data_IF_017854084467
#
_entry.id   IF_017854084467
#
_cell.length_a   1.000
_cell.length_b   1.000
_cell.length_c   1.000
_cell.angle_alpha   90.00
_cell.angle_beta   90.00
_cell.angle_gamma   90.00
#
_symmetry.space_group_name_H-M   'P 1'
#
loop_
_entity.id
_entity.type
_entity.pdbx_description
1 polymer ?
#
# COMPACT_ATOMS: atom_id res chain seq x y z
N UNK A 1 39.85 53.55 2.14
CA UNK A 1 40.04 52.21 2.78
C UNK A 1 39.11 51.18 1.98
N UNK A 2 39.84 51.11 1.18
CA UNK A 2 39.57 49.34 0.98
C UNK A 2 38.51 48.59 0.77
N UNK A 3 37.77 48.48 -0.21
CA UNK A 3 37.20 47.65 -0.99
C UNK A 3 38.18 46.09 -1.54
N UNK A 4 37.46 45.02 -1.14
CA UNK A 4 37.94 43.81 -1.88
C UNK A 4 36.54 43.25 -2.79
N UNK A 5 36.95 43.68 -4.21
CA UNK A 5 35.76 42.83 -4.88
C UNK A 5 36.32 41.80 -5.50
N UNK A 6 35.42 40.51 -5.83
CA UNK A 6 35.72 39.38 -5.94
C UNK A 6 35.05 38.80 -6.81
N UNK A 7 34.98 39.26 -8.46
CA UNK A 7 34.88 38.51 -9.52
C UNK A 7 35.27 37.38 -9.51
N UNK A 8 34.30 36.48 -9.42
CA UNK A 8 34.54 34.99 -10.44
C UNK A 8 34.35 35.22 -11.58
N UNK A 9 35.08 34.97 -12.56
CA UNK A 9 34.84 34.30 -13.85
C UNK A 9 34.68 33.42 -14.17
N UNK A 10 33.23 32.93 -15.19
CA UNK A 10 32.64 31.96 -15.86
C UNK A 10 34.10 31.54 -17.00
N UNK A 11 34.69 30.39 -16.85
CA UNK A 11 34.91 29.51 -17.94
C UNK A 11 34.91 27.97 -17.81
N UNK A 12 34.81 27.38 -19.12
CA UNK A 12 34.70 25.97 -19.46
C UNK A 12 34.27 24.53 -18.63
N UNK A 13 32.94 24.45 -18.76
CA UNK A 13 32.30 23.17 -18.90
C UNK A 13 32.84 22.62 -20.21
N UNK A 14 34.14 21.53 -20.12
CA UNK A 14 34.25 20.50 -21.57
C UNK A 14 34.45 19.09 -21.13
N UNK A 15 33.31 18.84 -22.03
CA UNK A 15 32.73 17.55 -22.42
C UNK A 15 34.25 16.46 -22.50
N UNK A 16 33.63 15.62 -21.36
CA UNK A 16 34.21 14.19 -21.36
C UNK A 16 33.72 12.98 -21.79
N UNK A 17 33.86 13.04 -22.79
CA UNK A 17 33.45 11.73 -23.87
C UNK A 17 34.24 10.31 -23.21
N UNK A 18 33.83 9.91 -22.33
CA UNK A 18 34.00 8.14 -22.34
C UNK A 18 33.88 7.25 -23.26
N UNK A 19 34.93 6.28 -24.09
CA UNK A 19 34.54 5.63 -25.12
C UNK A 19 34.62 4.19 -24.49
N UNK A 20 33.22 3.71 -24.08
CA UNK A 20 32.98 2.39 -24.53
C UNK A 20 33.18 1.01 -25.74
N UNK A 21 34.39 0.56 -24.84
CA UNK A 21 34.54 -0.22 -26.17
C UNK A 21 33.83 -1.60 -25.79
N UNK A 22 33.20 -1.93 -27.08
CA UNK A 22 32.76 -3.54 -27.03
C UNK A 22 33.31 -4.64 -27.55
N UNK A 23 33.07 -5.35 -26.29
CA UNK A 23 34.24 -6.77 -25.64
C UNK A 23 32.96 -7.44 -26.76
N UNK A 24 33.31 -8.11 -28.03
CA UNK A 24 32.85 -8.78 -29.14
C UNK A 24 33.14 -10.67 -28.20
N UNK A 25 32.22 -11.50 -27.57
CA UNK A 25 31.99 -12.66 -27.35
C UNK A 25 31.90 -13.79 -27.80
N UNK A 26 32.69 -14.38 -28.85
CA UNK A 26 32.13 -15.46 -29.59
C UNK A 26 31.55 -16.73 -28.93
N UNK A 27 30.75 -16.47 -30.10
CA UNK A 27 29.16 -17.92 -30.08
C UNK A 27 30.06 -18.79 -30.77
N UNK A 28 30.08 -20.08 -29.36
CA UNK A 28 30.52 -21.67 -29.43
C UNK A 28 29.10 -21.85 -30.33
N UNK A 29 28.96 -22.61 -31.64
CA UNK A 29 27.87 -23.11 -32.30
C UNK A 29 28.30 -24.54 -31.75
N UNK A 30 26.91 -25.06 -31.15
CA UNK A 30 26.67 -26.41 -30.92
C UNK A 30 25.93 -26.97 -31.85
N UNK A 31 26.49 -27.95 -32.84
CA UNK A 31 25.66 -28.56 -33.68
C UNK A 31 25.12 -29.62 -32.96
N UNK A 32 23.54 -30.16 -33.14
CA UNK A 32 22.55 -30.95 -32.92
C UNK A 32 22.36 -31.97 -33.98
N UNK A 33 22.89 -32.99 -33.81
CA UNK A 33 22.31 -34.23 -34.78
C UNK A 33 20.43 -34.33 -34.39
N UNK A 34 19.53 -34.26 -35.08
CA UNK A 34 18.71 -34.65 -35.41
C UNK A 34 18.38 -36.18 -35.41
N UNK A 35 17.89 -36.79 -34.25
CA UNK A 35 17.12 -38.23 -34.13
C UNK A 35 15.74 -38.25 -34.40
N UNK A 36 14.98 -38.28 -35.34
CA UNK A 36 13.24 -38.02 -36.14
C UNK A 36 12.74 -39.81 -34.98
N UNK A 37 11.75 -39.60 -34.45
CA UNK A 37 11.44 -41.01 -34.01
C UNK A 37 9.68 -40.38 -33.72
N UNK A 38 8.93 -40.92 -34.35
CA UNK A 38 7.61 -40.70 -34.03
C UNK A 38 6.73 -40.93 -32.78
N UNK A 39 5.89 -39.71 -32.03
CA UNK A 39 5.10 -40.09 -31.13
C UNK A 39 4.09 -38.66 -30.94
N UNK A 40 3.26 -38.77 -30.91
CA UNK A 40 2.14 -37.57 -30.53
C UNK A 40 2.43 -37.32 -29.21
N UNK A 41 2.52 -36.31 -28.37
CA UNK A 41 2.87 -36.03 -27.21
C UNK A 41 2.82 -34.50 -27.47
N UNK A 42 1.32 -34.08 -26.30
CA UNK A 42 1.92 -32.77 -25.75
C UNK A 42 3.29 -31.87 -26.00
N UNK A 43 4.45 -31.23 -26.22
CA UNK A 43 5.40 -31.35 -25.95
C UNK A 43 5.13 -29.72 -24.99
N UNK A 44 4.86 -29.85 -23.62
CA UNK A 44 5.44 -29.13 -22.93
C UNK A 44 7.10 -28.98 -22.82
N UNK A 45 7.56 -28.19 -23.15
CA UNK A 45 8.74 -27.98 -23.28
C UNK A 45 9.26 -27.82 -21.55
N UNK A 46 10.57 -28.91 -21.33
CA UNK A 46 10.87 -28.98 -19.69
C UNK A 46 11.59 -27.62 -19.53
N UNK A 47 10.57 -26.97 -18.69
CA UNK A 47 11.18 -25.81 -17.97
C UNK A 47 12.85 -26.06 -17.31
N UNK A 48 14.00 -25.68 -17.81
CA UNK A 48 14.90 -26.13 -17.43
C UNK A 48 15.60 -25.82 -16.36
N UNK A 49 15.20 -26.58 -15.03
CA UNK A 49 15.75 -26.21 -13.92
C UNK A 49 16.88 -26.20 -13.62
N UNK A 50 17.93 -25.30 -13.22
CA UNK A 50 19.60 -25.25 -12.43
C UNK A 50 18.97 -26.18 -11.16
N UNK A 51 20.34 -26.96 -11.32
CA UNK A 51 20.70 -27.94 -10.19
C UNK A 51 21.11 -27.50 -9.06
N UNK A 52 19.73 -27.62 -8.12
CA UNK A 52 19.54 -26.48 -7.33
C UNK A 52 18.65 -25.69 -6.60
N UNK A 53 17.59 -25.56 -8.07
CA UNK A 53 16.05 -24.91 -7.59
C UNK A 53 15.55 -25.80 -7.15
N UNK A 54 14.77 -25.04 -6.49
CA UNK A 54 13.23 -25.73 -5.78
C UNK A 54 11.87 -24.75 -6.06
N UNK A 55 11.14 -25.24 -6.03
CA UNK A 55 9.34 -24.56 -6.02
C UNK A 55 8.95 -24.08 -4.71
N UNK A 56 9.36 -23.32 -4.10
CA UNK A 56 8.20 -22.75 -3.13
C UNK A 56 6.83 -21.75 -3.45
N UNK A 57 5.94 -22.26 -1.91
CA UNK A 57 4.75 -22.02 -2.69
C UNK A 57 4.31 -20.87 -1.05
N UNK A 58 3.85 -19.69 -1.42
CA UNK A 58 3.62 -18.65 -0.77
C UNK A 58 2.21 -18.53 -0.50
N UNK A 59 1.52 -18.89 0.73
CA UNK A 59 0.16 -18.61 0.69
C UNK A 59 -0.17 -17.21 1.63
N UNK A 60 -0.77 -16.31 1.72
CA UNK A 60 -1.33 -15.10 2.51
C UNK A 60 -2.68 -14.93 1.95
N UNK A 61 -3.22 -15.92 2.26
CA UNK A 61 -4.48 -16.18 2.92
C UNK A 61 -5.09 -15.97 4.39
N UNK A 62 -4.02 -15.32 5.09
CA UNK A 62 -4.22 -15.23 6.62
C UNK A 62 -3.85 -13.62 6.93
N UNK A 63 -4.80 -12.87 7.27
CA UNK A 63 -4.93 -11.60 7.79
C UNK A 63 -4.72 -11.90 9.29
N UNK A 64 -4.03 -11.05 10.40
CA UNK A 64 -3.82 -10.76 11.76
C UNK A 64 -4.72 -9.71 11.84
N UNK A 65 -5.76 -9.61 13.22
CA UNK A 65 -6.23 -8.16 13.28
C UNK A 65 -5.56 -8.24 14.97
N UNK A 66 -5.45 -7.38 15.28
CA UNK A 66 -5.25 -6.97 16.38
C UNK A 66 -6.56 -6.35 17.27
N UNK A 67 -7.45 -6.87 18.59
CA UNK A 67 -8.28 -6.09 19.13
C UNK A 67 -7.85 -5.54 20.21
N UNK A 68 -8.51 -4.17 20.36
CA UNK A 68 -8.33 -3.45 21.46
C UNK A 68 -8.47 -3.62 22.73
N UNK A 69 -9.64 -4.70 22.84
CA UNK A 69 -9.67 -5.42 23.77
C UNK A 69 -8.37 -5.82 24.72
N UNK A 70 -7.42 -5.31 25.62
CA UNK A 70 -6.44 -6.22 26.13
C UNK A 70 -7.07 -7.82 26.40
N UNK A 71 -8.50 -7.37 27.27
CA UNK A 71 -8.79 -9.10 27.72
C UNK A 71 -9.49 -9.97 26.88
N UNK A 72 -9.34 -9.25 25.34
CA UNK A 72 -10.35 -10.29 24.23
C UNK A 72 -9.19 -10.70 23.21
N UNK A 73 -8.45 -11.46 23.72
CA UNK A 73 -7.14 -11.51 22.96
C UNK A 73 -7.37 -12.76 21.89
N UNK A 74 -8.59 -12.41 21.26
CA UNK A 74 -9.36 -12.85 20.17
C UNK A 74 -8.62 -11.99 18.67
N UNK A 75 -7.75 -13.12 18.67
CA UNK A 75 -6.70 -12.77 17.20
C UNK A 75 -8.04 -13.42 15.79
N UNK A 76 -8.54 -12.46 15.30
CA UNK A 76 -9.85 -12.37 14.40
C UNK A 76 -8.66 -12.74 12.99
N UNK A 77 -8.95 -14.25 12.42
CA UNK A 77 -8.35 -14.75 10.94
C UNK A 77 -8.99 -14.07 9.99
N UNK A 78 -8.97 -13.35 9.41
CA UNK A 78 -9.76 -13.22 8.13
C UNK A 78 -8.62 -13.44 6.75
N UNK A 79 -9.36 -13.78 5.69
CA UNK A 79 -8.67 -13.78 4.80
C UNK A 79 -8.57 -12.94 3.73
N UNK A 80 -7.35 -12.48 2.92
CA UNK A 80 -7.23 -11.61 1.62
C UNK A 80 -8.78 -11.41 1.23
N UNK A 81 -9.40 -12.59 0.71
CA UNK A 81 -10.33 -12.58 -0.16
C UNK A 81 -12.02 -11.97 1.03
N UNK A 82 -11.58 -11.99 2.25
CA UNK A 82 -12.96 -11.50 2.80
C UNK A 82 -12.65 -10.17 3.20
N UNK A 83 -11.16 -9.67 3.00
CA UNK A 83 -10.91 -8.25 3.40
C UNK A 83 -11.08 -7.36 2.39
N UNK A 84 -11.47 -8.19 1.29
CA UNK A 84 -11.92 -7.12 -0.09
C UNK A 84 -10.59 -6.64 -0.68
N UNK A 85 -9.78 -7.08 -0.66
CA UNK A 85 -8.02 -6.65 -1.49
C UNK A 85 -8.09 -6.91 -2.65
N UNK A 86 -7.89 -5.99 -3.47
CA UNK A 86 -8.09 -5.15 -4.49
C UNK A 86 -6.67 -6.22 -5.67
N UNK A 87 -5.81 -6.29 -4.30
CA UNK A 87 -4.15 -6.45 -5.03
C UNK A 87 -3.21 -7.16 -4.38
N UNK A 88 -2.44 -8.25 -4.76
CA UNK A 88 -1.37 -8.55 -4.03
C UNK A 88 -0.10 -8.34 -4.77
N UNK A 89 0.73 -7.44 -4.50
CA UNK A 89 2.27 -7.41 -4.93
C UNK A 89 2.65 -8.17 -3.80
N UNK A 90 3.89 -8.43 -4.28
CA UNK A 90 4.98 -9.63 -3.86
C UNK A 90 6.21 -9.58 -4.35
N UNK A 91 7.68 -9.32 -3.06
CA UNK A 91 9.00 -9.20 -4.13
C UNK A 91 9.76 -10.53 -3.23
N UNK A 92 10.45 -11.29 -4.11
CA UNK A 92 11.49 -11.92 -3.13
C UNK A 92 12.86 -12.01 -3.95
N UNK A 93 13.71 -11.28 -2.90
CA UNK A 93 14.63 -11.02 -3.25
C UNK A 93 16.40 -11.60 -2.47
N UNK A 94 17.22 -11.97 -3.21
CA UNK A 94 18.41 -12.74 -2.86
C UNK A 94 19.41 -11.68 -2.10
N UNK A 95 18.80 -10.07 -2.41
CA UNK A 95 20.22 -9.08 -2.72
C UNK A 95 20.80 -8.32 -3.66
N UNK A 96 21.04 -9.46 -4.56
CA UNK A 96 21.57 -9.47 -5.46
C UNK A 96 20.38 -9.00 -7.17
N UNK A 97 19.01 -10.05 -7.09
CA UNK A 97 18.26 -9.88 -7.76
C UNK A 97 16.85 -9.85 -7.16
N UNK A 98 15.79 -9.53 -7.58
CA UNK A 98 14.48 -9.51 -7.13
C UNK A 98 13.58 -10.00 -8.37
N UNK A 99 12.33 -11.25 -7.64
CA UNK A 99 11.55 -11.58 -7.90
C UNK A 99 10.39 -10.96 -8.07
N UNK A 100 9.50 -10.55 -8.74
CA UNK A 100 8.19 -9.44 -8.75
C UNK A 100 6.66 -10.49 -9.19
N UNK A 101 6.00 -10.23 -8.36
CA UNK A 101 4.35 -11.38 -8.79
C UNK A 101 3.74 -10.25 -8.36
N UNK A 102 2.72 -9.60 -8.96
CA UNK A 102 1.42 -8.84 -9.11
C UNK A 102 0.34 -9.63 -9.35
N UNK A 103 -0.44 -9.64 -8.33
CA UNK A 103 -1.61 -10.24 -8.76
C UNK A 103 -2.90 -9.45 -8.36
N UNK A 104 -3.89 -9.21 -9.32
CA UNK A 104 -5.21 -8.85 -9.41
C UNK A 104 -6.24 -9.91 -8.33
N UNK A 105 -7.47 -9.88 -7.49
CA UNK A 105 -8.31 -10.24 -6.91
C UNK A 105 -9.11 -11.34 -7.91
N UNK A 106 -9.68 -10.81 -9.05
CA UNK A 106 -9.51 -12.08 -10.50
C UNK A 106 -9.04 -12.40 -10.95
N UNK A 107 -7.44 -12.77 -11.04
CA UNK A 107 -6.80 -13.68 -10.96
C UNK A 107 -6.87 -14.74 -10.07
N UNK A 108 -6.46 -15.98 -10.86
CA UNK A 108 -7.05 -17.43 -10.18
C UNK A 108 -5.86 -17.49 -9.85
N UNK A 109 -6.19 -17.86 -8.37
CA UNK A 109 -4.61 -18.62 -7.24
C UNK A 109 -4.62 -17.35 -6.33
N UNK A 110 -5.30 -15.87 -6.44
CA UNK A 110 -5.14 -14.79 -5.68
C UNK A 110 -5.29 -15.15 -3.97
N UNK A 111 -3.84 -14.22 -3.86
CA UNK A 111 -3.08 -14.94 -2.47
C UNK A 111 -2.31 -15.74 -2.31
N UNK A 112 -2.02 -16.77 -3.43
CA UNK A 112 -0.63 -17.52 -3.26
C UNK A 112 0.14 -17.37 -4.65
N UNK A 113 1.35 -17.62 -4.15
CA UNK A 113 2.53 -17.01 -5.08
C UNK A 113 3.28 -18.46 -4.99
N UNK A 114 3.45 -19.07 -6.08
CA UNK A 114 4.77 -19.95 -6.38
C UNK A 114 5.75 -19.33 -7.43
N UNK A 115 7.12 -19.60 -6.79
CA UNK A 115 8.61 -19.06 -7.15
C UNK A 115 9.33 -20.22 -7.21
N UNK A 116 10.54 -20.53 -8.02
CA UNK A 116 11.59 -21.13 -8.03
C UNK A 116 12.58 -20.68 -7.69
N UNK A 117 13.42 -21.22 -6.79
CA UNK A 117 14.57 -20.49 -5.81
C UNK A 117 15.41 -21.38 -5.34
N UNK A 118 16.39 -20.67 -5.22
CA UNK A 118 17.72 -21.67 -5.10
C UNK A 118 17.83 -22.17 -4.00
N UNK A 119 18.24 -23.47 -3.41
CA UNK A 119 18.23 -24.05 -2.02
C UNK A 119 18.79 -23.43 -1.25
N UNK A 120 20.21 -23.16 -2.19
CA UNK A 120 21.47 -22.72 -1.09
C UNK A 120 21.39 -21.20 -0.73
N UNK A 121 20.52 -20.44 -1.39
CA UNK A 121 19.93 -18.79 -0.97
C UNK A 121 19.62 -18.62 0.14
N UNK A 122 19.92 -17.37 0.78
CA UNK A 122 18.56 -16.66 1.83
C UNK A 122 17.62 -15.65 0.98
N UNK A 123 16.27 -15.68 1.06
CA UNK A 123 15.65 -14.82 0.64
C UNK A 123 15.04 -13.76 1.30
N UNK A 124 15.38 -12.75 1.37
CA UNK A 124 14.29 -11.80 1.46
C UNK A 124 12.06 -11.45 0.72
N UNK A 125 11.32 -11.91 1.74
CA UNK A 125 9.92 -12.01 0.93
C UNK A 125 9.67 -10.29 1.39
N UNK A 126 8.81 -9.72 0.63
CA UNK A 126 8.45 -8.77 0.99
C UNK A 126 6.80 -8.89 0.68
N UNK A 127 5.92 -8.43 0.87
CA UNK A 127 4.81 -8.37 0.12
C UNK A 127 3.57 -6.86 1.02
N UNK A 128 3.05 -6.87 -0.23
CA UNK A 128 1.97 -5.75 0.27
C UNK A 128 0.89 -6.16 -0.20
N UNK A 129 -1.10 -6.46 0.38
CA UNK A 129 -2.26 -6.81 -0.26
C UNK A 129 -2.92 -4.81 0.14
N UNK A 130 -3.42 -4.50 -0.73
CA UNK A 130 -4.22 -3.58 -0.47
C UNK A 130 -5.39 -3.46 -1.86
N UNK A 131 -6.28 -2.01 -1.31
CA UNK A 131 -7.07 -2.17 -2.28
C UNK A 131 -7.53 -1.06 -3.18
N UNK A 132 -6.52 -0.55 -3.44
CA UNK A 132 -5.89 0.30 -4.89
C UNK A 132 -6.08 -0.72 -6.08
N UNK A 133 -5.79 -0.30 -7.48
CA UNK A 133 -6.43 -0.91 -8.16
C UNK A 133 -5.22 -1.12 -9.37
N UNK A 134 -4.53 -0.11 -9.15
CA UNK A 134 -3.09 -0.41 -9.88
C UNK A 134 -2.54 -1.07 -8.68
N UNK A 135 -0.49 -2.05 -9.00
CA UNK A 135 0.03 -2.23 -8.26
C UNK A 135 0.85 -1.34 -7.40
N UNK A 136 1.22 -1.56 -6.39
CA UNK A 136 2.71 -0.90 -6.17
C UNK A 136 4.00 -1.18 -6.80
N UNK A 137 5.06 -0.51 -6.26
CA UNK A 137 6.27 -0.81 -6.75
C UNK A 137 6.97 -0.68 -5.41
N UNK A 138 8.24 -1.55 -5.70
CA UNK A 138 9.31 -1.47 -4.69
C UNK A 138 10.90 -1.15 -5.39
N UNK A 139 11.04 -0.18 -4.91
CA UNK A 139 12.61 0.85 -5.16
C UNK A 139 13.48 1.18 -4.23
N UNK A 140 14.70 0.68 -4.05
CA UNK A 140 15.69 0.85 -3.03
C UNK A 140 15.01 0.80 -1.66
N UNK A 141 14.12 -0.51 -1.65
CA UNK A 141 13.49 -0.59 0.20
C UNK A 141 12.59 -0.22 0.40
N UNK A 142 11.89 0.88 -0.34
CA UNK A 142 10.19 1.73 -0.24
C UNK A 142 9.57 1.17 -1.58
N UNK A 143 8.50 1.25 -0.57
CA UNK A 143 7.16 0.81 -1.42
C UNK A 143 6.11 2.01 -1.56
N UNK A 144 6.13 2.39 -3.28
CA UNK A 144 5.65 3.25 -3.35
C UNK A 144 3.64 3.09 -3.61
N UNK A 145 2.77 4.13 -3.27
CA UNK A 145 1.44 3.40 -3.42
C UNK A 145 1.23 4.48 -4.58
N UNK A 146 0.26 3.61 -5.61
CA UNK A 146 -0.37 4.26 -7.02
C UNK A 146 -0.48 5.91 -6.24
N UNK A 147 -0.38 6.63 -7.01
CA UNK A 147 -1.13 8.14 -7.14
C UNK A 147 -0.32 8.39 -5.67
N UNK A 148 0.92 7.78 -5.01
CA UNK A 148 1.31 8.69 -3.91
C UNK A 148 -0.26 8.50 -2.61
N UNK A 149 -1.27 7.64 -2.55
CA UNK A 149 -2.27 7.75 -2.13
C UNK A 149 -2.96 6.40 -1.36
N UNK A 150 -2.23 6.20 -0.52
CA UNK A 150 -2.29 4.76 0.28
C UNK A 150 -3.88 4.26 0.99
N UNK A 151 -4.47 3.29 0.33
CA UNK A 151 -5.48 2.61 0.76
C UNK A 151 -5.22 1.94 1.84
N UNK A 152 -6.29 1.10 1.65
CA UNK A 152 -6.35 0.51 3.23
C UNK A 152 -5.21 -0.94 2.37
N UNK A 153 -4.33 -1.22 3.49
CA UNK A 153 -3.07 -1.71 3.46
C UNK A 153 -2.79 -2.99 4.13
N UNK A 154 -2.23 -4.22 3.83
CA UNK A 154 -1.78 -4.97 4.88
C UNK A 154 -0.22 -5.45 4.40
N UNK A 155 0.82 -5.74 5.23
CA UNK A 155 2.09 -5.82 4.86
C UNK A 155 2.60 -7.36 5.61
N UNK A 156 3.78 -8.20 4.89
CA UNK A 156 4.75 -8.98 5.76
C UNK A 156 5.90 -8.59 4.56
N UNK A 157 7.17 -9.30 5.80
CA UNK A 157 8.02 -9.58 5.50
C UNK A 157 8.42 -10.41 6.21
N UNK A 158 9.56 -11.27 5.69
CA UNK A 158 10.36 -12.63 6.62
C UNK A 158 11.28 -12.85 5.42
N UNK A 159 12.75 -13.19 6.32
CA UNK A 159 13.76 -13.67 5.61
C UNK A 159 13.56 -15.53 5.53
N UNK A 160 13.74 -15.99 4.57
CA UNK A 160 13.74 -17.73 4.34
C UNK A 160 14.72 -18.46 3.54
N UNK A 161 14.97 -19.82 4.04
CA UNK A 161 15.97 -20.55 2.80
C UNK A 161 15.15 -21.36 2.68
N UNK A 162 15.44 -21.83 0.90
CA UNK A 162 14.03 -22.59 0.34
C UNK A 162 14.52 -24.43 0.68
N UNK A 163 15.59 -24.36 1.38
CA UNK A 163 15.80 -25.64 1.31
C UNK A 163 15.12 -26.29 2.66
N UNK A 164 15.09 -25.22 3.58
CA UNK A 164 13.96 -25.43 5.08
C UNK A 164 12.72 -25.48 4.98
N UNK A 165 12.35 -24.40 3.92
CA UNK A 165 10.65 -23.98 3.42
C UNK A 165 10.56 -23.91 2.10
N UNK A 166 9.62 -25.10 1.67
CA UNK A 166 8.77 -25.33 0.56
C UNK A 166 7.07 -24.45 0.77
N UNK A 167 7.06 -24.26 2.09
CA UNK A 167 5.59 -23.86 1.85
C UNK A 167 5.94 -23.10 2.85
N UNK A 168 5.40 -21.37 2.83
CA UNK A 168 5.45 -20.40 3.79
C UNK A 168 3.82 -19.77 3.85
N UNK A 169 3.38 -20.13 4.80
CA UNK A 169 1.74 -19.27 5.45
C UNK A 169 2.32 -17.64 5.93
N UNK A 170 1.87 -16.86 5.05
CA UNK A 170 2.28 -15.06 4.88
C UNK A 170 1.25 -14.94 5.92
N UNK A 171 1.03 -14.25 7.05
CA UNK A 171 0.33 -13.43 8.27
C UNK A 171 0.57 -12.30 7.97
N UNK A 172 -0.47 -11.54 7.19
CA UNK A 172 -0.63 -10.02 6.69
C UNK A 172 -0.89 -9.90 7.51
N UNK A 173 -0.32 -8.33 8.36
CA UNK A 173 -0.65 -7.49 9.11
C UNK A 173 -1.15 -6.16 8.52
N UNK A 174 -2.60 -5.49 9.35
CA UNK A 174 -2.78 -4.38 8.51
C UNK A 174 -1.77 -2.98 8.84
N UNK A 175 -1.21 -1.91 8.04
CA UNK A 175 -0.46 -1.26 8.18
C UNK A 175 -1.06 0.56 8.36
N UNK A 176 -2.31 0.34 7.89
CA UNK A 176 -3.03 1.58 7.99
C UNK A 176 -4.52 1.49 9.03
N UNK A 177 -4.40 3.02 9.25
CA UNK A 177 -5.35 2.91 10.25
C UNK A 177 -6.79 3.74 9.63
N UNK A 178 -8.13 3.78 9.89
CA UNK A 178 -9.24 4.37 9.07
C UNK A 178 -9.58 5.69 9.79
N UNK A 179 -9.35 6.44 9.19
CA UNK A 179 -10.35 7.83 10.04
C UNK A 179 -11.82 8.09 9.20
N UNK A 180 -12.71 8.34 10.10
CA UNK A 180 -14.08 7.98 9.88
C UNK A 180 -14.49 9.30 10.22
N UNK A 181 -15.37 10.37 9.53
CA UNK A 181 -16.22 11.26 9.92
C UNK A 181 -17.83 10.98 9.59
N UNK A 182 -18.41 11.40 10.39
CA UNK A 182 -19.75 10.72 10.37
C UNK A 182 -20.72 12.17 10.50
N UNK A 183 -21.47 12.79 10.03
CA UNK A 183 -22.12 13.71 9.59
C UNK A 183 -23.38 13.56 10.41
N UNK A 184 -24.26 14.38 11.97
CA UNK A 184 -25.18 13.84 12.52
C UNK A 184 -26.32 14.77 12.05
N UNK A 185 -25.93 16.16 11.30
CA UNK A 185 -26.32 17.18 10.66
C UNK A 185 -26.56 16.95 9.25
N UNK A 186 -27.98 17.31 8.62
CA UNK A 186 -27.87 17.24 6.87
C UNK A 186 -26.88 17.85 6.31
N UNK A 187 -26.35 17.11 5.59
CA UNK A 187 -25.81 17.78 4.41
C UNK A 187 -26.29 18.76 3.45
N UNK A 188 -26.08 19.99 3.40
CA UNK A 188 -26.27 20.92 2.41
C UNK A 188 -26.69 20.46 0.98
N UNK A 189 -27.59 20.81 0.48
CA UNK A 189 -28.21 20.57 -1.29
C UNK A 189 -26.86 21.55 -2.19
N UNK A 190 -26.48 22.41 -1.05
CA UNK A 190 -25.23 23.04 -2.06
C UNK A 190 -24.04 22.72 -1.91
N UNK A 191 -24.06 21.49 -1.21
CA UNK A 191 -22.53 21.18 -0.60
C UNK A 191 -22.26 19.77 -1.74
N UNK A 192 -21.29 19.74 -2.35
CA UNK A 192 -20.82 19.38 -3.73
C UNK A 192 -19.63 18.30 -3.72
N UNK A 193 -18.74 19.02 -2.96
CA UNK A 193 -17.61 18.44 -2.27
C UNK A 193 -16.96 18.67 -1.25
N UNK A 194 -16.22 17.89 -0.79
CA UNK A 194 -15.77 17.58 0.73
C UNK A 194 -14.16 17.78 0.66
N UNK A 195 -13.21 18.47 0.70
CA UNK A 195 -11.58 18.25 0.98
C UNK A 195 -11.30 17.86 2.04
N UNK A 196 -10.29 17.21 2.45
CA UNK A 196 -9.67 16.67 3.79
C UNK A 196 -8.61 16.70 3.35
N UNK A 197 -7.78 17.44 4.07
CA UNK A 197 -6.28 17.22 4.32
C UNK A 197 -6.12 17.20 5.71
N UNK A 198 -4.28 16.16 5.45
CA UNK A 198 -4.26 15.39 6.16
C UNK A 198 -2.92 15.81 6.53
N UNK A 199 -2.44 17.05 7.96
CA UNK A 199 -1.06 17.18 7.99
C UNK A 199 -0.23 15.89 8.11
N UNK A 200 1.06 16.31 7.91
CA UNK A 200 2.01 15.58 7.98
C UNK A 200 2.36 13.53 8.09
N UNK A 201 1.28 13.55 6.88
CA UNK A 201 1.01 11.50 6.86
C UNK A 201 1.96 10.93 5.68
N UNK A 202 2.61 10.06 6.01
CA UNK A 202 3.07 9.50 5.21
C UNK A 202 2.46 8.54 4.03
N UNK A 203 3.55 8.96 2.65
CA UNK A 203 2.59 8.16 1.67
C UNK A 203 3.20 6.87 0.79
N UNK A 204 4.33 6.77 1.51
CA UNK A 204 5.14 5.58 1.05
C UNK A 204 5.77 5.00 2.04
N UNK A 205 5.70 3.65 1.91
CA UNK A 205 6.39 2.57 3.10
C UNK A 205 7.61 1.91 3.12
N UNK A 206 8.73 1.85 3.80
CA UNK A 206 9.91 1.46 3.85
C UNK A 206 9.64 0.04 4.15
N UNK A 207 10.88 -0.52 4.16
CA UNK A 207 10.61 -2.24 4.52
C UNK A 207 11.30 -2.34 5.60
N UNK A 208 12.45 -1.27 5.81
CA UNK A 208 13.20 -1.32 7.56
C UNK A 208 12.79 -0.64 8.60
N UNK A 209 11.91 1.18 7.98
CA UNK A 209 11.53 1.76 8.94
C UNK A 209 9.97 1.82 8.98
N UNK A 210 9.41 1.51 8.03
CA UNK A 210 7.80 1.50 8.01
C UNK A 210 7.73 3.03 7.52
N UNK A 211 6.07 3.76 7.64
CA UNK A 211 5.72 4.87 7.30
C UNK A 211 6.86 5.92 6.47
N UNK A 212 6.46 6.58 5.50
CA UNK A 212 7.50 6.96 5.63
C UNK A 212 7.46 8.38 4.07
N UNK A 213 8.01 9.02 3.49
CA UNK A 213 7.61 10.08 2.89
C UNK A 213 6.52 11.31 3.32
N UNK A 214 6.74 11.86 4.42
CA UNK A 214 5.91 12.74 5.22
C UNK A 214 5.53 13.63 4.36
N UNK A 215 4.19 14.31 4.00
CA UNK A 215 3.53 15.06 3.36
C UNK A 215 2.30 15.42 3.46
N UNK A 216 1.43 16.68 3.63
CA UNK A 216 0.14 17.21 4.06
C UNK A 216 -0.01 16.65 2.57
N UNK A 217 -1.44 15.20 2.84
CA UNK A 217 -2.38 14.66 1.58
C UNK A 217 -3.63 15.14 1.73
N UNK A 218 -3.73 15.38 0.63
CA UNK A 218 -5.35 16.00 0.35
C UNK A 218 -6.32 15.13 -0.39
N UNK A 219 -7.26 14.74 0.08
CA UNK A 219 -8.51 13.73 -0.58
C UNK A 219 -9.69 14.45 -0.80
N UNK A 220 -9.92 14.62 -1.69
CA UNK A 220 -11.04 14.83 -2.22
C UNK A 220 -12.45 14.06 -2.48
N UNK A 221 -13.80 14.18 -1.93
CA UNK A 221 -14.80 13.50 -2.23
C UNK A 221 -15.69 14.34 -3.40
N UNK A 222 -15.80 14.54 -4.40
CA UNK A 222 -16.29 15.23 -5.64
C UNK A 222 -17.75 14.71 -5.76
N UNK A 223 -18.21 14.08 -4.62
CA UNK A 223 -19.51 13.64 -4.82
C UNK A 223 -19.68 13.33 -3.31
N UNK A 224 -20.96 13.79 -3.00
CA UNK A 224 -21.68 13.29 -1.40
C UNK A 224 -22.61 12.32 -1.72
N UNK A 225 -22.33 11.40 -0.91
CA UNK A 225 -23.71 10.40 -0.47
C UNK A 225 -24.30 10.66 0.15
N UNK A 226 -25.61 10.95 0.29
CA UNK A 226 -26.51 11.46 1.55
C UNK A 226 -26.88 9.65 1.55
N UNK A 227 -27.24 10.23 3.16
CA UNK A 227 -28.42 8.68 3.74
C UNK A 227 -29.50 9.40 3.18
N UNK A 228 -30.68 8.48 2.47
CA UNK A 228 -32.33 9.13 1.99
C UNK A 228 -32.73 9.25 3.77
N UNK A 229 -32.79 8.78 4.50
CA UNK A 229 -33.28 9.10 5.70
C UNK A 229 -32.91 9.97 6.36
N UNK A 230 -32.27 10.97 6.67
CA UNK A 230 -31.81 12.01 7.22
C UNK A 230 -30.73 13.31 6.61
N UNK A 231 -30.52 12.89 5.05
CA UNK A 231 -29.29 13.63 4.19
C UNK A 231 -28.07 13.86 4.93
N UNK A 232 -27.61 12.75 5.97
CA UNK A 232 -26.36 12.39 6.82
C UNK A 232 -25.13 11.85 5.49
N UNK A 233 -24.55 12.12 5.98
CA UNK A 233 -22.89 11.66 5.32
C UNK A 233 -21.88 11.03 5.83
N UNK A 234 -21.17 9.85 5.72
CA UNK A 234 -19.91 9.49 5.80
C UNK A 234 -18.86 9.30 5.12
N UNK A 235 -17.64 10.10 5.67
CA UNK A 235 -16.04 10.03 4.75
C UNK A 235 -15.36 9.16 5.27
N UNK A 236 -14.88 8.08 4.44
CA UNK A 236 -13.70 7.34 5.04
C UNK A 236 -12.57 7.69 4.17
N UNK A 237 -11.45 7.88 5.20
CA UNK A 237 -9.78 7.64 4.59
C UNK A 237 -8.92 6.52 5.86
N UNK A 238 -8.38 5.93 4.60
CA UNK A 238 -7.35 5.55 5.29
C UNK A 238 -5.91 5.97 5.27
N UNK A 239 -4.91 5.99 6.09
CA UNK A 239 -4.08 6.88 6.87
C UNK A 239 -2.95 5.82 7.42
N UNK A 240 -1.53 5.67 6.49
CA UNK A 240 -0.68 4.92 7.43
C UNK A 240 0.33 5.53 8.26
N UNK A 241 -0.46 4.56 9.53
CA UNK A 241 0.41 4.76 11.05
C UNK A 241 1.84 4.00 10.99
N UNK A 242 2.18 4.82 12.39
CA UNK A 242 3.89 4.46 12.21
C UNK A 242 3.82 3.05 12.81
N UNK A 243 3.11 2.58 13.88
CA UNK A 243 2.78 1.87 15.03
C UNK A 243 1.84 1.15 14.92
N UNK A 244 1.73 0.16 15.69
CA UNK A 244 0.57 -0.20 17.29
C UNK A 244 0.01 0.35 17.96
N UNK A 245 1.11 1.59 18.39
CA UNK A 245 0.64 2.79 19.16
C UNK A 245 -0.46 3.63 18.18
N UNK A 246 -1.07 4.70 18.49
CA UNK A 246 -1.46 5.82 18.13
C UNK A 246 -0.68 6.59 17.57
N UNK A 247 -0.79 7.27 16.39
CA UNK A 247 -0.40 8.17 15.83
C UNK A 247 -1.20 9.34 15.90
N UNK A 248 -1.09 10.44 16.14
CA UNK A 248 -2.20 11.92 16.19
C UNK A 248 -1.76 12.73 15.00
N UNK A 249 -2.77 12.92 14.54
CA UNK A 249 -3.18 13.99 13.24
C UNK A 249 -3.71 14.90 13.11
N UNK A 250 -3.33 15.75 12.12
CA UNK A 250 -4.57 16.87 12.31
C UNK A 250 -5.03 16.53 11.00
N UNK A 251 -6.34 16.90 11.13
CA UNK A 251 -7.18 16.62 9.94
C UNK A 251 -8.04 17.76 9.53
N UNK A 252 -7.88 18.81 8.42
CA UNK A 252 -8.43 19.87 7.98
C UNK A 252 -10.06 19.45 6.89
N UNK A 253 -11.20 19.96 7.17
CA UNK A 253 -12.19 19.24 6.53
C UNK A 253 -12.61 20.67 5.97
N UNK A 254 -13.32 20.85 4.43
CA UNK A 254 -13.83 21.46 3.65
C UNK A 254 -14.95 20.97 3.00
N UNK A 255 -15.99 21.78 3.26
CA UNK A 255 -17.23 21.38 2.27
C UNK A 255 -16.85 22.73 1.72
N UNK A 256 -17.29 22.35 -0.41
CA UNK A 256 -17.48 23.35 -0.93
C UNK A 256 -18.93 22.95 -1.73
N UNK A 257 -19.21 24.36 -2.29
CA UNK A 257 -20.67 24.23 -3.21
C UNK A 257 -20.30 24.10 -4.91
N UNK A 258 -20.76 24.16 -5.88
CA UNK A 258 -20.79 23.53 -7.26
C UNK A 258 -19.50 24.07 -7.84
N UNK A 259 -20.03 26.54 -7.47
CA UNK A 259 -18.57 27.35 -7.63
C UNK A 259 -17.01 27.12 -6.80
N UNK A 260 -17.03 26.31 -6.04
CA UNK A 260 -15.83 25.71 -5.19
C UNK A 260 -15.83 27.25 -4.13
N UNK A 261 -17.08 27.51 -3.79
CA UNK A 261 -17.30 28.36 -2.68
C UNK A 261 -17.01 28.04 -0.81
N UNK A 262 -16.64 28.17 -0.03
CA UNK A 262 -16.09 27.46 1.11
C UNK A 262 -17.91 27.22 2.03
N UNK A 263 -18.08 26.40 2.07
CA UNK A 263 -19.72 26.32 3.01
C UNK A 263 -19.10 26.21 4.68
N UNK A 264 -18.32 25.43 4.73
CA UNK A 264 -18.28 24.90 5.81
C UNK A 264 -16.62 24.87 6.42
N UNK A 265 -15.86 24.67 7.36
CA UNK A 265 -14.50 24.39 7.61
C UNK A 265 -14.50 23.83 9.28
N UNK A 266 -13.71 23.14 9.38
CA UNK A 266 -13.51 22.31 10.78
C UNK A 266 -11.89 21.66 10.84
N UNK A 267 -11.33 22.19 11.86
CA UNK A 267 -10.07 21.05 12.01
C UNK A 267 -10.14 20.54 13.52
N UNK A 268 -9.42 19.07 13.04
CA UNK A 268 -9.73 18.02 14.01
C UNK A 268 -8.27 18.09 14.22
N UNK A 269 -7.94 18.08 15.24
CA UNK A 269 -6.23 18.12 16.14
C UNK A 269 -6.26 16.82 16.84
N UNK A 270 -5.16 16.35 16.90
CA UNK A 270 -4.52 15.00 17.87
C UNK A 270 -5.37 13.95 17.47
N UNK A 271 -5.98 13.98 16.29
CA UNK A 271 -6.36 12.48 15.89
C UNK A 271 -6.37 11.74 16.09
N UNK A 272 -6.08 10.34 17.00
CA UNK A 272 -5.57 9.39 16.84
C UNK A 272 -5.76 8.36 15.87
N UNK A 273 -4.94 7.94 15.31
CA UNK A 273 -4.93 6.95 14.28
C UNK A 273 -3.69 5.79 14.52
N UNK A 274 -4.41 4.19 14.74
CA UNK A 274 -3.50 3.61 14.88
C UNK A 274 -3.93 1.98 13.83
N UNK A 275 -3.02 1.52 13.41
CA UNK A 275 -2.79 0.19 12.27
C UNK A 275 -4.20 -0.63 13.03
N UNK A 276 -4.83 -1.15 12.15
CA UNK A 276 -6.20 -2.36 11.90
C UNK A 276 -7.33 -1.43 12.90
N UNK A 277 -7.22 -0.10 13.02
CA UNK A 277 -8.91 0.61 13.92
C UNK A 277 -9.19 1.60 13.13
N UNK A 278 -10.46 1.74 13.58
CA UNK A 278 -11.19 2.75 13.19
C UNK A 278 -11.40 4.16 14.04
N UNK A 279 -10.87 4.96 13.80
CA UNK A 279 -11.28 6.49 14.56
C UNK A 279 -12.30 7.13 13.89
N UNK A 280 -13.09 6.87 14.86
CA UNK A 280 -14.90 7.58 14.25
C UNK A 280 -14.97 8.88 14.82
N UNK A 281 -15.11 10.11 14.14
CA UNK A 281 -16.12 11.06 14.61
C UNK A 281 -17.02 11.08 14.04
N UNK A 282 -18.09 11.68 15.33
CA UNK A 282 -19.74 11.38 14.76
C UNK A 282 -19.92 13.26 15.26
N UNK A 283 -21.11 13.88 14.57
CA UNK A 283 -21.41 14.95 15.40
C UNK A 283 -21.72 16.09 14.12
N UNK A 284 -22.41 17.71 14.43
CA UNK A 284 -22.68 18.28 13.80
C UNK A 284 -21.12 19.07 12.93
N UNK A 285 -21.93 19.00 11.55
CA UNK A 285 -20.67 19.83 10.96
C UNK A 285 -20.62 20.88 10.21
N UNK A 286 -21.78 21.26 9.86
CA UNK A 286 -22.77 22.05 9.07
C UNK A 286 -23.47 22.98 9.80
N UNK A 287 -23.61 22.56 11.30
CA UNK A 287 -24.40 23.98 11.82
C UNK A 287 -23.48 23.90 12.68
N UNK A 288 -23.00 25.80 12.85
CA UNK A 288 -22.38 26.87 13.81
C UNK A 288 -22.83 26.56 15.39
N UNK A 289 -24.04 25.80 15.76
CA UNK A 289 -24.49 25.74 17.16
C UNK A 289 -23.52 24.53 18.04
N UNK A 290 -22.66 25.23 18.73
CA UNK A 290 -21.30 24.45 19.54
C UNK A 290 -20.95 23.28 18.78
N UNK A 291 -19.70 23.00 18.74
CA UNK A 291 -19.45 22.05 18.03
C UNK A 291 -19.86 20.14 19.07
N UNK A 292 -20.87 19.86 19.30
CA UNK A 292 -20.62 18.36 19.52
C UNK A 292 -20.14 17.28 18.71
N UNK A 293 -19.12 16.96 18.96
CA UNK A 293 -18.45 15.60 18.12
C UNK A 293 -17.69 14.88 19.16
N UNK A 294 -18.75 13.13 19.06
CA UNK A 294 -18.52 12.23 19.91
C UNK A 294 -16.67 11.62 19.25
N UNK A 295 -16.21 10.83 19.96
CA UNK A 295 -14.88 10.51 19.34
C UNK A 295 -14.99 9.17 19.83
N UNK A 296 -14.92 8.06 18.82
CA UNK A 296 -15.03 6.53 19.20
C UNK A 296 -13.59 6.35 18.29
N UNK A 297 -12.84 5.13 19.11
CA UNK A 297 -11.61 4.04 18.56
C UNK A 297 -12.66 2.62 18.86
N UNK A 298 -12.69 2.19 17.50
CA UNK A 298 -12.76 0.72 17.52
C UNK A 298 -11.80 -0.24 16.65
N UNK A 299 -12.08 -1.55 17.07
CA UNK A 299 -11.14 -2.49 16.17
C UNK A 299 -11.92 -2.22 14.66
N UNK A 300 -10.93 -2.51 13.42
CA UNK A 300 -11.50 -2.76 12.17
C UNK A 300 -12.46 -3.81 11.76
N UNK A 301 -13.48 -4.28 11.88
CA UNK A 301 -14.70 -4.43 11.54
C UNK A 301 -15.05 -4.40 10.07
N UNK A 302 -14.74 -4.92 9.50
CA UNK A 302 -15.39 -5.16 8.07
C UNK A 302 -16.61 -5.30 7.53
N UNK A 303 -17.56 -3.30 8.13
CA UNK A 303 -18.95 -3.85 7.68
C UNK A 303 -19.04 -3.56 6.25
N UNK A 304 -19.75 -4.38 6.12
CA UNK A 304 -20.18 -4.94 4.20
C UNK A 304 -20.87 -3.24 3.75
N UNK A 305 -20.47 -2.28 3.13
CA UNK A 305 -20.52 -1.40 2.86
C UNK A 305 -22.00 -1.01 2.03
N UNK A 306 -22.44 -2.36 2.10
CA UNK A 306 -23.80 -2.33 0.99
C UNK A 306 -24.85 -2.05 1.73
N UNK A 307 -24.92 -2.16 2.63
CA UNK A 307 -26.24 -1.94 3.62
C UNK A 307 -26.67 -0.57 3.86
N UNK A 308 -26.61 0.56 3.06
CA UNK A 308 -26.84 1.85 3.23
C UNK A 308 -27.73 2.29 1.89
#
# INVERSE_FOLDING_TARGET
>A
MNGLDFSIKREDCRVIRVLVMTIIASAAVAVLTSCSADGGGTDRVPEYRAAGDTTVTLSFNQMTMESMDARARSRTRGSLTEASMARLDVWISDGTTTQDFHQAKTDDGFGTVTATLNKTKTYTLYAIAHKATAACTLSEGVVSFPDDSPKESCWYSTSFTPATATSLNCAMQRITGKFTLSTTDAVPEAATKMRFVIKSTATRYSVSAGPTNVIDRTVDYTSITRKPADNTANFNMNILAASDDATNFEIMVTAYDADDNILQTRTFVDVPIRNGYVTRYAGTFFIDSGMTMSFTASDWVEYDETTY
#
